data_IF_179855008857
#
_entry.id   IF_179855008857
#
_cell.length_a   1.000
_cell.length_b   1.000
_cell.length_c   1.000
_cell.angle_alpha   90.00
_cell.angle_beta   90.00
_cell.angle_gamma   90.00
#
_symmetry.space_group_name_H-M   'P 1'
#
loop_
_entity.id
_entity.type
_entity.pdbx_description
1 polymer ?
#
# COMPACT_ATOMS: atom_id res chain seq x y z
N UNK A 1 -18.18 24.78 27.17
CA UNK A 1 -19.14 23.61 27.39
C UNK A 1 -18.51 22.89 28.74
N UNK A 2 -19.87 22.82 29.30
CA UNK A 2 -19.28 22.53 31.43
C UNK A 2 -20.55 20.80 31.20
N UNK A 3 -21.33 20.13 30.29
CA UNK A 3 -22.18 19.20 29.54
C UNK A 3 -22.54 19.11 28.54
N UNK A 4 -23.86 18.31 28.33
CA UNK A 4 -24.65 18.72 27.26
C UNK A 4 -24.16 17.50 26.32
N UNK A 5 -24.53 18.16 25.25
CA UNK A 5 -23.86 17.21 23.74
C UNK A 5 -24.40 18.32 22.68
N UNK A 6 -23.52 18.67 21.91
CA UNK A 6 -23.50 19.38 20.81
C UNK A 6 -23.12 18.65 19.65
N UNK A 7 -23.85 18.79 18.28
CA UNK A 7 -23.97 17.77 17.10
C UNK A 7 -23.82 18.56 15.85
N UNK A 8 -22.92 17.78 15.47
CA UNK A 8 -22.30 18.76 14.39
C UNK A 8 -22.46 17.92 12.21
N UNK A 9 -23.38 18.13 11.51
CA UNK A 9 -23.99 17.20 11.23
C UNK A 9 -23.67 17.92 9.36
N UNK A 10 -23.67 19.23 9.15
CA UNK A 10 -23.30 19.92 8.85
C UNK A 10 -21.52 20.31 7.93
N UNK A 11 -21.45 20.51 6.61
CA UNK A 11 -20.50 20.95 6.13
C UNK A 11 -19.77 22.48 6.32
N UNK A 12 -20.73 23.41 7.17
CA UNK A 12 -20.20 24.96 7.64
C UNK A 12 -20.84 25.22 8.81
N UNK A 13 -19.80 24.61 9.90
CA UNK A 13 -20.08 24.90 11.54
C UNK A 13 -19.10 25.80 11.75
N UNK A 14 -19.22 26.83 12.20
CA UNK A 14 -18.45 27.55 13.08
C UNK A 14 -18.59 28.25 14.34
N UNK A 15 -17.52 28.14 15.24
CA UNK A 15 -17.74 28.50 16.73
C UNK A 15 -16.38 29.83 16.57
N UNK A 16 -17.06 31.10 16.83
CA UNK A 16 -16.32 32.30 16.68
C UNK A 16 -15.70 32.90 18.22
N UNK A 17 -14.86 33.36 18.44
CA UNK A 17 -14.97 34.11 19.75
C UNK A 17 -12.99 33.67 20.53
N UNK A 18 -12.90 33.05 19.49
CA UNK A 18 -11.04 32.49 20.32
C UNK A 18 -11.48 31.26 21.15
N UNK A 19 -10.48 30.83 21.88
CA UNK A 19 -10.11 29.40 22.50
C UNK A 19 -11.66 29.27 22.83
N UNK A 20 -11.86 27.67 22.98
CA UNK A 20 -13.10 27.03 23.22
C UNK A 20 -12.54 25.88 24.20
N UNK A 21 -13.11 26.21 25.66
CA UNK A 21 -12.67 25.01 26.56
C UNK A 21 -14.35 24.40 26.65
N UNK A 22 -13.99 22.53 27.38
CA UNK A 22 -15.02 21.63 26.57
C UNK A 22 -14.09 21.31 28.27
N UNK A 23 -14.78 21.25 29.19
CA UNK A 23 -14.79 20.34 30.47
C UNK A 23 -15.45 19.09 30.59
N UNK A 24 -16.91 19.49 30.16
CA UNK A 24 -17.58 18.02 29.96
C UNK A 24 -18.47 17.78 29.26
N UNK A 25 -19.25 16.89 28.74
CA UNK A 25 -19.92 17.03 27.88
C UNK A 25 -19.26 16.46 26.44
N UNK A 26 -20.47 16.01 25.17
CA UNK A 26 -19.39 15.33 23.93
C UNK A 26 -20.08 16.39 23.07
N UNK A 27 -19.01 16.67 22.20
CA UNK A 27 -18.77 16.95 20.82
C UNK A 27 -18.80 16.02 19.78
N UNK A 28 -20.19 15.99 19.42
CA UNK A 28 -20.44 14.85 17.85
C UNK A 28 -20.26 15.52 16.82
N UNK A 29 -18.79 14.93 16.23
CA UNK A 29 -18.79 15.40 14.32
C UNK A 29 -19.11 14.44 13.59
N UNK A 30 -20.07 14.54 12.55
CA UNK A 30 -20.69 13.25 11.81
C UNK A 30 -19.41 13.42 10.67
N UNK A 31 -19.41 12.16 10.21
CA UNK A 31 -18.63 12.11 8.57
C UNK A 31 -19.26 12.62 7.83
N UNK A 32 -18.29 13.16 6.65
CA UNK A 32 -18.70 14.80 6.10
C UNK A 32 -18.73 15.74 6.65
N UNK A 33 -19.17 16.03 7.92
CA UNK A 33 -19.63 16.66 8.58
C UNK A 33 -17.98 18.01 8.94
N UNK A 34 -17.89 19.20 9.18
CA UNK A 34 -17.23 19.93 9.39
C UNK A 34 -17.46 20.93 10.18
N UNK A 35 -16.26 21.01 11.55
CA UNK A 35 -16.48 21.90 12.94
C UNK A 35 -15.24 22.74 12.43
N UNK A 36 -15.25 24.02 12.30
CA UNK A 36 -14.24 25.27 12.12
C UNK A 36 -14.30 26.07 13.66
N UNK A 37 -13.28 25.89 14.32
CA UNK A 37 -13.38 27.09 15.64
C UNK A 37 -12.14 28.37 14.95
N UNK A 38 -12.85 29.63 15.12
CA UNK A 38 -12.12 30.90 14.82
C UNK A 38 -11.47 31.72 15.39
N UNK A 39 -10.67 32.36 15.85
CA UNK A 39 -10.10 33.31 16.42
C UNK A 39 -10.86 35.05 16.30
N UNK A 40 -11.34 34.91 15.41
CA UNK A 40 -11.97 35.90 14.31
C UNK A 40 -12.38 35.18 13.02
N UNK A 41 -13.65 35.99 12.58
CA UNK A 41 -14.41 35.77 11.25
C UNK A 41 -13.73 36.64 10.66
N UNK A 42 -13.21 36.48 9.01
CA UNK A 42 -12.65 37.97 7.81
C UNK A 42 -14.20 37.78 7.21
N UNK A 43 -14.71 39.06 7.31
CA UNK A 43 -15.98 39.62 6.32
C UNK A 43 -15.41 39.66 5.20
N UNK A 44 -15.96 38.41 4.09
CA UNK A 44 -15.56 38.77 2.77
C UNK A 44 -15.87 39.92 1.35
N UNK A 45 -16.06 41.11 2.35
CA UNK A 45 -16.52 42.41 1.72
C UNK A 45 -14.95 43.07 1.44
N UNK A 46 -15.24 43.64 0.18
CA UNK A 46 -14.09 44.97 -0.52
C UNK A 46 -13.88 46.06 -0.08
N UNK A 47 -12.21 46.04 0.65
CA UNK A 47 -12.40 46.76 1.19
C UNK A 47 -12.92 48.27 0.71
N UNK A 48 -13.28 49.43 1.80
CA UNK A 48 -14.54 50.09 2.10
C UNK A 48 -15.81 50.25 2.39
N UNK A 49 -16.14 48.83 2.06
CA UNK A 49 -17.48 48.40 2.47
C UNK A 49 -17.80 48.01 3.73
N UNK A 50 -18.97 49.10 4.32
CA UNK A 50 -19.33 48.38 5.93
C UNK A 50 -19.98 46.76 5.80
N UNK A 51 -19.86 46.24 5.93
CA UNK A 51 -20.68 44.82 6.80
C UNK A 51 -22.18 44.71 6.90
N UNK A 52 -22.87 44.10 5.84
CA UNK A 52 -24.19 44.25 6.34
C UNK A 52 -24.61 42.83 6.48
N UNK A 53 -25.79 42.76 7.23
CA UNK A 53 -26.41 41.32 7.94
C UNK A 53 -26.39 40.10 7.03
N UNK A 54 -26.10 39.04 6.73
CA UNK A 54 -25.98 38.06 5.63
C UNK A 54 -24.59 38.41 4.97
N UNK A 55 -23.36 39.07 5.45
CA UNK A 55 -22.54 38.88 3.98
C UNK A 55 -21.73 37.66 4.53
N UNK A 56 -21.07 37.09 3.46
CA UNK A 56 -20.35 36.01 3.63
C UNK A 56 -19.21 36.30 4.46
N UNK A 57 -18.80 35.47 5.44
CA UNK A 57 -17.32 35.36 6.29
C UNK A 57 -16.55 33.97 6.28
N UNK A 58 -15.39 34.36 5.79
CA UNK A 58 -14.18 33.13 6.08
C UNK A 58 -13.94 33.07 6.95
N UNK A 59 -13.37 31.74 7.80
CA UNK A 59 -12.76 31.65 9.07
C UNK A 59 -11.61 32.42 8.98
N UNK A 60 -10.83 33.14 9.93
CA UNK A 60 -9.86 33.61 9.95
C UNK A 60 -8.94 32.83 10.67
N UNK A 61 -7.78 33.31 11.74
CA UNK A 61 -7.03 32.30 12.43
C UNK A 61 -7.44 31.28 13.01
N UNK A 62 -7.30 29.97 13.36
CA UNK A 62 -7.19 29.02 13.72
C UNK A 62 -7.46 28.68 15.11
N UNK A 63 -8.45 28.41 16.19
CA UNK A 63 -8.39 28.78 17.42
C UNK A 63 -8.21 27.52 17.87
N UNK A 64 -8.02 27.57 19.43
CA UNK A 64 -7.74 26.01 19.96
C UNK A 64 -8.77 25.43 20.67
N UNK A 65 -9.04 24.29 21.15
CA UNK A 65 -10.04 23.75 21.59
C UNK A 65 -8.95 23.39 22.45
N UNK A 66 -9.50 23.39 23.90
CA UNK A 66 -8.83 22.89 25.27
C UNK A 66 -10.09 21.72 25.74
N UNK A 67 -9.42 20.33 25.84
CA UNK A 67 -10.07 19.79 26.46
C UNK A 67 -9.20 19.19 27.77
N UNK A 68 -10.63 19.04 28.49
CA UNK A 68 -10.47 19.32 29.93
C UNK A 68 -10.92 18.22 30.90
N UNK A 69 -10.73 17.34 32.11
CA UNK A 69 -11.64 16.45 32.30
C UNK A 69 -12.10 15.59 31.79
N UNK A 70 -13.28 15.63 32.00
CA UNK A 70 -14.31 14.74 31.10
C UNK A 70 -14.98 14.81 29.89
N UNK A 71 -14.55 16.40 29.17
CA UNK A 71 -14.50 17.07 27.83
C UNK A 71 -14.27 16.22 26.78
N UNK A 72 -14.97 15.77 25.89
CA UNK A 72 -14.82 15.01 24.86
C UNK A 72 -15.37 15.39 23.55
N UNK A 73 -14.38 14.98 22.06
CA UNK A 73 -14.75 15.19 20.84
C UNK A 73 -14.89 13.84 20.45
N UNK A 74 -16.03 13.22 19.61
CA UNK A 74 -16.57 12.04 19.00
C UNK A 74 -16.13 13.01 17.56
N UNK A 75 -15.07 12.13 17.08
CA UNK A 75 -14.69 12.58 15.79
C UNK A 75 -14.89 11.61 14.58
N UNK A 76 -15.95 11.58 13.71
CA UNK A 76 -15.75 11.23 12.50
C UNK A 76 -15.95 12.20 10.91
N UNK A 77 -15.96 13.21 10.90
CA UNK A 77 -15.87 14.28 10.08
C UNK A 77 -14.10 14.95 10.51
N UNK A 78 -14.79 16.39 9.73
CA UNK A 78 -13.36 17.02 10.18
C UNK A 78 -13.57 18.08 11.03
N UNK A 79 -11.87 18.47 11.56
CA UNK A 79 -11.89 19.41 12.77
C UNK A 79 -11.17 20.74 12.13
N UNK A 80 -11.54 21.93 12.09
CA UNK A 80 -10.25 22.34 11.65
C UNK A 80 -9.93 23.49 13.01
N UNK A 81 -9.07 22.79 13.87
CA UNK A 81 -9.08 23.74 14.87
C UNK A 81 -7.73 22.47 15.65
N UNK A 82 -6.94 23.63 16.70
CA UNK A 82 -5.53 22.87 17.22
C UNK A 82 -7.06 22.40 18.76
N UNK A 83 -5.84 21.04 19.03
CA UNK A 83 -6.62 20.80 20.14
C UNK A 83 -5.73 20.41 21.20
N UNK A 84 -6.06 20.60 22.47
CA UNK A 84 -5.16 20.70 23.37
C UNK A 84 -5.54 20.18 24.61
N UNK A 85 -5.22 20.24 26.30
CA UNK A 85 -5.50 19.54 27.23
C UNK A 85 -5.90 18.14 27.48
N UNK A 86 -5.87 17.65 28.63
CA UNK A 86 -5.69 16.09 28.82
C UNK A 86 -6.80 15.79 29.55
N UNK A 87 -8.17 16.26 28.15
CA UNK A 87 -9.92 15.12 27.72
C UNK A 87 -9.58 14.65 26.92
N UNK A 88 -10.99 14.42 26.29
CA UNK A 88 -10.62 13.01 25.40
C UNK A 88 -11.17 13.45 23.73
N UNK A 89 -10.14 13.12 22.78
CA UNK A 89 -10.18 12.94 21.41
C UNK A 89 -10.54 11.85 20.56
N UNK A 90 -11.87 11.47 20.57
CA UNK A 90 -11.58 10.08 20.20
C UNK A 90 -12.63 9.84 18.58
N UNK A 91 -11.29 9.30 17.54
CA UNK A 91 -11.36 9.20 16.34
C UNK A 91 -12.37 7.85 16.17
N UNK A 92 -13.24 8.20 15.29
CA UNK A 92 -14.51 7.41 14.91
C UNK A 92 -15.02 6.79 14.03
N UNK A 93 -13.94 7.37 13.16
CA UNK A 93 -14.03 7.06 11.84
C UNK A 93 -12.63 6.79 11.15
N UNK A 94 -12.28 6.74 9.88
CA UNK A 94 -11.32 6.40 8.91
C UNK A 94 -11.23 7.53 8.09
N UNK A 95 -12.15 8.16 7.87
CA UNK A 95 -12.38 9.57 7.56
C UNK A 95 -12.18 11.13 8.22
N UNK A 96 -11.87 10.45 8.97
CA UNK A 96 -11.88 11.87 10.72
C UNK A 96 -10.16 12.69 10.20
N UNK A 97 -10.25 13.73 10.47
CA UNK A 97 -9.83 14.93 10.15
C UNK A 97 -9.39 15.71 11.54
N UNK A 98 -8.24 16.16 12.04
CA UNK A 98 -8.06 17.36 12.34
C UNK A 98 -6.86 18.51 12.07
N UNK A 99 -7.59 19.01 10.93
CA UNK A 99 -7.11 20.28 10.03
C UNK A 99 -6.08 21.06 11.38
N UNK A 100 -5.08 21.19 12.26
CA UNK A 100 -4.28 21.43 12.89
C UNK A 100 -3.40 20.76 13.95
N UNK A 101 -3.12 20.77 15.16
CA UNK A 101 -1.91 20.28 16.11
C UNK A 101 -2.75 19.60 17.31
N UNK A 102 -2.38 19.21 17.69
CA UNK A 102 -2.53 18.05 19.13
C UNK A 102 -1.89 17.84 19.77
N UNK A 103 -2.16 18.16 20.97
CA UNK A 103 -1.49 18.13 22.19
C UNK A 103 -2.27 17.53 23.24
N UNK A 104 -1.34 17.32 24.43
CA UNK A 104 -2.04 16.94 25.99
C UNK A 104 -3.04 15.68 25.86
N UNK A 105 -3.76 15.36 24.95
CA UNK A 105 -5.23 14.57 25.21
C UNK A 105 -4.96 13.50 25.12
N UNK A 106 -5.96 12.45 25.89
CA UNK A 106 -6.21 11.29 25.19
C UNK A 106 -6.92 11.32 23.53
N UNK A 107 -6.07 10.86 23.10
CA UNK A 107 -6.02 10.61 21.60
C UNK A 107 -6.77 8.75 21.88
N UNK A 108 -7.40 8.46 21.16
CA UNK A 108 -8.55 7.33 21.00
C UNK A 108 -8.93 7.32 19.86
N UNK A 109 -8.31 5.67 19.17
CA UNK A 109 -8.81 5.47 17.54
C UNK A 109 -9.91 4.27 18.31
N UNK A 110 -10.86 4.36 17.36
CA UNK A 110 -12.05 3.32 17.62
C UNK A 110 -12.59 2.74 16.22
N UNK A 111 -11.15 3.19 14.76
CA UNK A 111 -11.40 2.33 14.03
C UNK A 111 -9.89 2.47 13.14
N UNK A 112 -9.93 1.62 12.17
CA UNK A 112 -8.70 1.78 11.40
C UNK A 112 -7.92 3.68 11.20
N UNK A 113 -7.02 4.16 11.13
CA UNK A 113 -6.72 5.13 10.75
C UNK A 113 -4.93 5.24 10.73
N UNK A 114 -4.15 6.44 9.81
CA UNK A 114 -2.74 6.34 10.75
C UNK A 114 -2.84 7.95 10.87
N UNK A 115 -1.79 7.95 11.70
CA UNK A 115 -1.96 9.50 12.53
C UNK A 115 -1.28 10.52 11.49
N UNK A 116 -0.52 10.30 10.57
CA UNK A 116 -0.21 11.21 9.29
C UNK A 116 -1.66 11.95 8.38
N UNK A 117 -2.96 10.71 8.70
CA UNK A 117 -3.97 11.11 7.76
C UNK A 117 -4.77 12.23 8.84
N UNK A 118 -4.72 12.41 9.99
CA UNK A 118 -5.17 11.90 11.08
C UNK A 118 -5.11 13.50 11.80
N UNK A 119 -3.93 14.16 11.61
CA UNK A 119 -3.76 15.12 12.13
C UNK A 119 -2.70 15.72 11.29
N UNK A 120 -2.79 16.98 10.57
CA UNK A 120 -2.54 17.68 9.10
C UNK A 120 -0.98 18.85 10.11
N UNK A 121 -0.76 18.98 11.18
CA UNK A 121 -0.67 19.67 12.17
C UNK A 121 0.28 19.11 13.07
N UNK A 122 1.32 19.57 13.97
CA UNK A 122 1.83 18.25 15.04
C UNK A 122 0.81 17.72 15.96
N UNK A 123 1.60 16.51 16.20
CA UNK A 123 1.54 15.53 17.61
C UNK A 123 2.44 15.96 18.49
N UNK A 124 2.11 16.68 19.32
CA UNK A 124 2.73 17.06 20.97
C UNK A 124 2.89 15.81 21.70
N UNK A 125 3.13 16.02 22.64
CA UNK A 125 3.34 15.39 23.91
C UNK A 125 1.23 14.94 23.93
N UNK A 126 1.13 13.65 24.66
CA UNK A 126 0.05 13.16 24.81
C UNK A 126 -0.49 12.52 26.03
N UNK A 127 -1.56 12.97 26.80
CA UNK A 127 -1.62 12.27 28.02
C UNK A 127 -2.11 10.70 27.66
N UNK A 128 -2.75 9.81 27.03
CA UNK A 128 -2.51 8.60 26.11
C UNK A 128 -2.74 8.42 24.71
N UNK A 129 -2.68 7.49 24.09
CA UNK A 129 -2.41 7.11 22.97
C UNK A 129 -3.49 5.68 23.23
N UNK A 130 -4.99 5.98 22.71
CA UNK A 130 -5.32 4.50 23.03
C UNK A 130 -6.30 4.18 21.63
N UNK A 131 -5.57 2.39 21.57
CA UNK A 131 -6.05 1.85 20.31
C UNK A 131 -6.97 0.97 20.91
N UNK A 132 -8.64 1.41 20.48
CA UNK A 132 -9.74 0.69 20.93
C UNK A 132 -10.06 -0.58 20.03
N UNK A 133 -10.06 -0.47 18.78
CA UNK A 133 -10.36 -0.94 17.60
C UNK A 133 -9.45 -0.58 16.57
N UNK A 134 -9.74 -1.51 15.40
CA UNK A 134 -8.76 -1.60 14.18
C UNK A 134 -7.62 -1.38 14.33
N UNK A 135 -7.15 -1.07 13.49
CA UNK A 135 -5.26 -0.66 13.74
C UNK A 135 -4.85 1.03 13.25
N UNK A 136 -4.20 1.19 14.45
CA UNK A 136 -3.67 2.30 14.28
C UNK A 136 -2.29 2.07 13.44
N UNK A 137 -2.26 2.87 12.01
CA UNK A 137 -1.07 3.11 11.95
C UNK A 137 0.24 4.29 12.09
N UNK A 138 0.93 4.03 12.81
CA UNK A 138 2.24 5.14 13.53
C UNK A 138 3.15 5.58 12.50
N UNK A 139 2.47 6.40 11.74
CA UNK A 139 3.38 7.05 10.71
C UNK A 139 3.75 8.57 10.88
N UNK A 140 3.42 8.83 11.63
CA UNK A 140 3.92 10.61 11.88
C UNK A 140 4.60 10.42 13.27
N UNK A 141 5.26 11.25 14.00
CA UNK A 141 5.79 11.49 15.61
C UNK A 141 4.92 12.27 15.99
N UNK A 142 4.98 11.65 17.47
CA UNK A 142 4.53 12.34 18.35
C UNK A 142 5.70 12.85 19.48
N UNK A 143 4.64 13.78 20.38
CA UNK A 143 5.95 13.94 21.31
C UNK A 143 5.64 12.71 22.40
N UNK A 144 5.88 13.03 23.92
CA UNK A 144 6.25 12.07 24.98
C UNK A 144 4.40 11.49 25.17
N UNK A 145 4.32 9.98 25.18
CA UNK A 145 2.82 9.65 25.13
C UNK A 145 3.36 9.18 27.12
N UNK A 146 2.10 9.39 27.87
CA UNK A 146 2.09 9.08 29.12
C UNK A 146 1.72 7.39 28.91
N UNK A 147 0.38 7.06 28.45
CA UNK A 147 0.03 6.29 28.67
C UNK A 147 -0.31 5.17 27.12
N UNK A 148 0.21 4.39 26.57
CA UNK A 148 0.06 3.85 25.36
C UNK A 148 -1.36 2.39 25.71
N UNK A 149 -2.31 2.07 25.23
CA UNK A 149 -2.98 1.34 25.40
C UNK A 149 -3.57 0.92 24.04
N UNK A 150 -3.45 -0.82 23.97
CA UNK A 150 -3.59 -1.62 22.31
C UNK A 150 -4.36 -2.57 22.74
N UNK A 151 -5.81 -2.70 22.72
CA UNK A 151 -6.83 -3.46 22.34
C UNK A 151 -7.32 -3.92 21.08
N UNK A 152 -6.98 -2.97 20.11
CA UNK A 152 -7.05 -3.14 19.01
C UNK A 152 -5.04 -4.33 18.15
N UNK A 153 -4.90 -2.79 16.85
CA UNK A 153 -3.95 -3.31 16.42
C UNK A 153 -2.93 -2.06 16.58
N UNK A 154 -1.78 -1.64 16.49
CA UNK A 154 -0.62 -0.90 16.42
C UNK A 154 0.23 -1.15 15.35
N UNK A 155 0.21 -0.82 14.24
CA UNK A 155 1.51 -0.85 13.06
C UNK A 155 2.72 0.73 13.54
N UNK A 156 3.75 0.07 13.59
CA UNK A 156 4.79 1.04 13.81
C UNK A 156 5.97 0.96 12.77
N UNK A 157 5.89 0.05 11.68
CA UNK A 157 6.81 0.44 10.63
C UNK A 157 7.94 0.34 11.51
N UNK A 158 9.12 1.46 10.63
CA UNK A 158 10.27 1.72 11.02
C UNK A 158 10.07 2.61 12.50
N UNK A 159 9.23 2.87 12.76
CA UNK A 159 9.04 4.56 13.96
C UNK A 159 9.52 4.03 15.02
N UNK A 160 9.67 4.88 16.07
CA UNK A 160 10.09 5.14 17.07
C UNK A 160 9.06 5.40 17.79
N UNK A 161 8.41 4.75 18.97
CA UNK A 161 7.48 5.19 19.58
C UNK A 161 8.12 5.14 20.93
N UNK A 162 7.94 6.60 21.50
CA UNK A 162 7.97 7.04 22.96
C UNK A 162 7.00 7.12 23.96
N UNK A 163 6.65 5.74 25.17
CA UNK A 163 6.01 5.78 25.78
C UNK A 163 6.28 6.03 27.40
N UNK A 164 5.85 6.66 28.42
CA UNK A 164 5.62 6.32 29.49
C UNK A 164 5.66 4.70 30.36
N UNK A 165 4.39 4.22 29.87
CA UNK A 165 3.84 2.63 30.08
C UNK A 165 3.15 2.42 28.72
N UNK A 166 2.93 1.07 28.41
CA UNK A 166 2.26 0.30 27.26
C UNK A 166 2.16 -0.83 27.60
N UNK A 167 0.83 -0.46 27.38
CA UNK A 167 -0.13 -2.07 27.97
C UNK A 167 -0.70 -2.88 26.37
N UNK A 168 -0.29 -3.56 26.02
CA UNK A 168 -0.91 -4.59 25.73
C UNK A 168 -2.11 -5.37 25.65
N UNK A 169 -3.48 -5.09 24.99
CA UNK A 169 -4.20 -5.71 26.22
C UNK A 169 -4.72 -7.27 25.12
N UNK A 170 -5.22 -8.43 25.76
CA UNK A 170 -5.44 -9.76 25.50
C UNK A 170 -6.11 -9.43 23.85
N UNK A 171 -5.65 -10.62 23.13
CA UNK A 171 -6.09 -10.43 21.73
C UNK A 171 -5.51 -9.29 20.93
N UNK A 172 -4.77 -8.46 21.34
CA UNK A 172 -3.79 -7.44 20.59
C UNK A 172 -3.10 -7.46 19.39
N UNK A 173 -2.48 -6.90 18.82
CA UNK A 173 -1.44 -6.76 17.57
C UNK A 173 -0.70 -6.22 17.31
N UNK A 174 0.48 -6.00 17.69
CA UNK A 174 1.50 -5.21 16.63
C UNK A 174 3.06 -5.48 15.74
N UNK A 175 2.40 -4.62 14.79
CA UNK A 175 3.08 -4.88 13.59
C UNK A 175 4.52 -3.74 13.46
N UNK A 176 5.92 -4.09 12.98
CA UNK A 176 7.24 -3.52 13.04
C UNK A 176 7.97 -4.27 11.59
N UNK A 177 8.33 -3.26 11.50
CA UNK A 177 8.96 -3.50 10.24
C UNK A 177 10.76 -3.62 10.59
N UNK A 178 11.85 -4.05 9.89
CA UNK A 178 12.97 -3.98 10.09
C UNK A 178 13.89 -4.04 8.39
N UNK A 179 13.89 -2.34 8.06
CA UNK A 179 14.60 -2.39 7.06
C UNK A 179 16.42 -2.09 6.96
N UNK A 180 17.02 -2.06 8.71
CA UNK A 180 18.53 -2.47 8.48
C UNK A 180 18.63 -2.61 9.67
N UNK A 181 19.98 -3.05 9.84
CA UNK A 181 20.66 -3.33 11.20
C UNK A 181 20.19 -2.23 12.36
N UNK A 182 20.28 -0.67 11.98
CA UNK A 182 20.11 0.45 12.39
C UNK A 182 18.55 0.96 12.74
N UNK A 183 18.28 0.42 11.16
CA UNK A 183 16.87 1.08 10.72
C UNK A 183 15.40 -0.10 11.07
N UNK A 184 14.70 -0.08 11.98
CA UNK A 184 13.82 -0.85 12.42
C UNK A 184 12.64 -0.05 13.79
N UNK A 185 11.65 -0.77 13.76
CA UNK A 185 10.21 -0.58 14.37
C UNK A 185 11.05 -0.32 15.81
N UNK A 186 10.71 0.48 16.93
CA UNK A 186 11.00 0.50 18.51
C UNK A 186 9.89 1.40 19.13
N UNK A 187 9.89 0.37 20.76
CA UNK A 187 9.17 0.85 21.36
C UNK A 187 10.17 1.46 22.42
N UNK A 188 10.00 2.40 23.20
CA UNK A 188 10.94 3.19 24.36
C UNK A 188 9.82 3.62 25.81
N UNK A 189 9.99 2.60 26.89
CA UNK A 189 8.82 2.90 27.52
C UNK A 189 9.53 2.10 29.23
N UNK A 190 9.10 2.70 30.06
CA UNK A 190 9.27 2.56 31.46
C UNK A 190 8.50 0.95 31.77
N UNK A 191 7.67 0.54 31.42
CA UNK A 191 6.90 -0.29 31.11
C UNK A 191 6.15 -0.86 30.47
N UNK A 192 6.14 -2.19 30.08
CA UNK A 192 5.43 -3.13 28.57
C UNK A 192 4.75 -4.17 29.95
N UNK A 193 3.56 -4.00 29.07
CA UNK A 193 2.76 -5.05 29.79
C UNK A 193 2.08 -5.68 28.17
N UNK A 194 2.34 -7.04 28.53
CA UNK A 194 1.78 -7.76 27.18
C UNK A 194 0.67 -9.13 27.46
N UNK A 195 -0.02 -9.11 26.80
CA UNK A 195 -1.44 -9.02 26.95
C UNK A 195 -2.02 -11.01 26.71
N UNK A 196 -2.48 -11.93 27.56
CA UNK A 196 -2.72 -13.21 26.50
C UNK A 196 -3.09 -13.25 24.99
N UNK A 197 -2.77 -14.24 24.39
CA UNK A 197 -3.21 -14.21 22.74
C UNK A 197 -2.47 -13.30 21.89
N UNK A 198 -2.01 -12.33 22.54
CA UNK A 198 -1.67 -11.05 22.13
C UNK A 198 -0.05 -11.49 20.99
N UNK A 199 -0.61 -10.71 19.60
CA UNK A 199 0.54 -11.16 18.24
C UNK A 199 1.42 -9.98 18.24
N UNK A 200 2.59 -10.55 17.40
CA UNK A 200 3.74 -9.33 16.72
C UNK A 200 3.88 -10.05 15.14
N UNK A 201 3.62 -9.24 14.24
CA UNK A 201 4.33 -9.20 13.04
C UNK A 201 5.72 -8.13 13.15
N UNK A 202 6.43 -9.17 12.44
CA UNK A 202 7.65 -8.63 12.43
C UNK A 202 8.17 -9.24 10.52
N UNK A 203 7.83 -7.83 9.87
CA UNK A 203 8.56 -8.08 8.01
C UNK A 203 10.19 -7.30 7.94
N UNK A 204 10.77 -8.17 7.57
CA UNK A 204 12.72 -8.00 7.43
C UNK A 204 12.20 -7.28 5.60
N UNK A 205 13.34 -6.63 5.17
CA UNK A 205 13.83 -6.23 4.13
C UNK A 205 14.77 -7.39 3.78
N UNK A 206 14.59 -7.68 2.43
CA UNK A 206 15.60 -8.43 2.12
C UNK A 206 17.13 -8.37 2.54
N UNK A 207 17.63 -9.52 2.84
CA UNK A 207 19.44 -9.41 2.94
C UNK A 207 19.48 -8.68 4.42
N UNK A 208 18.59 -8.05 5.44
CA UNK A 208 18.73 -7.51 6.72
C UNK A 208 19.70 -8.77 7.70
N UNK A 209 19.16 -9.78 7.56
CA UNK A 209 20.00 -10.59 8.02
C UNK A 209 20.42 -11.78 7.88
N UNK A 210 21.79 -11.98 8.19
CA UNK A 210 22.49 -12.87 7.32
C UNK A 210 22.46 -13.93 8.29
N UNK A 211 23.26 -15.21 7.27
CA UNK A 211 22.70 -16.79 7.53
C UNK A 211 23.48 -17.30 9.43
N UNK A 212 24.17 -16.35 9.61
CA UNK A 212 24.55 -16.35 11.51
C UNK A 212 22.99 -15.76 12.50
N UNK A 213 21.91 -15.27 11.86
CA UNK A 213 21.52 -14.58 12.67
C UNK A 213 21.39 -13.29 12.86
N UNK A 214 20.80 -12.76 13.39
CA UNK A 214 20.78 -10.85 14.08
C UNK A 214 19.99 -11.18 15.29
N UNK A 215 20.28 -10.27 16.07
CA UNK A 215 19.40 -9.67 17.81
C UNK A 215 18.83 -8.57 17.24
N UNK A 216 17.69 -8.26 17.71
CA UNK A 216 17.11 -7.02 17.39
C UNK A 216 15.98 -6.29 18.53
N UNK A 217 16.58 -5.26 19.25
CA UNK A 217 15.81 -4.67 20.72
C UNK A 217 14.48 -3.63 20.08
N UNK A 218 13.31 -4.33 19.62
CA UNK A 218 12.19 -3.84 19.40
C UNK A 218 11.35 -2.97 21.01
N UNK A 219 11.54 -3.97 21.81
CA UNK A 219 10.93 -3.31 22.88
C UNK A 219 12.74 -3.25 24.53
N UNK A 220 12.38 -1.64 25.00
CA UNK A 220 13.06 -1.03 25.23
C UNK A 220 12.92 -0.66 26.79
N UNK A 221 12.43 -1.47 27.38
CA UNK A 221 12.00 -1.62 28.89
C UNK A 221 12.48 -2.48 29.81
N UNK A 222 13.07 -1.73 31.00
CA UNK A 222 13.59 -2.81 32.37
C UNK A 222 12.36 -3.44 33.06
N UNK A 223 11.58 -3.36 32.28
CA UNK A 223 10.16 -3.61 33.05
C UNK A 223 9.45 -4.79 32.21
N UNK A 224 9.03 -5.95 31.15
CA UNK A 224 8.57 -6.59 30.49
C UNK A 224 7.66 -7.26 31.24
N UNK A 225 6.45 -7.22 31.18
CA UNK A 225 5.44 -8.19 31.78
C UNK A 225 4.75 -8.93 30.44
N UNK A 226 4.62 -10.27 30.39
CA UNK A 226 4.37 -11.31 29.47
C UNK A 226 5.19 -11.51 28.12
N UNK A 227 4.28 -12.25 27.50
CA UNK A 227 5.61 -12.40 26.19
C UNK A 227 4.39 -12.52 24.86
N UNK A 228 4.95 -12.08 23.81
CA UNK A 228 3.58 -12.14 22.61
C UNK A 228 4.01 -14.13 22.82
N UNK A 229 2.17 -14.56 22.34
CA UNK A 229 2.16 -15.80 22.39
C UNK A 229 1.95 -16.54 20.94
N UNK A 230 1.24 -15.60 19.97
CA UNK A 230 1.58 -15.51 18.64
C UNK A 230 2.67 -15.21 18.20
N UNK A 231 3.89 -15.80 18.95
CA UNK A 231 5.42 -15.54 18.21
C UNK A 231 5.13 -16.58 16.57
N UNK A 232 5.40 -15.80 16.09
CA UNK A 232 6.03 -15.90 14.69
C UNK A 232 5.88 -18.00 14.07
N UNK A 233 4.81 -18.34 14.49
CA UNK A 233 4.36 -19.49 14.04
C UNK A 233 4.62 -19.21 11.88
N UNK A 234 4.55 -18.11 12.07
CA UNK A 234 3.73 -16.89 10.81
C UNK A 234 4.71 -16.36 9.95
N UNK A 235 5.82 -16.37 10.16
CA UNK A 235 6.89 -15.75 9.18
C UNK A 235 7.48 -16.93 8.12
N UNK A 236 7.30 -16.51 6.75
CA UNK A 236 7.62 -17.68 5.91
C UNK A 236 9.16 -18.05 5.90
N UNK A 237 9.88 -16.97 6.19
CA UNK A 237 11.32 -17.08 5.30
C UNK A 237 11.89 -16.68 6.85
N UNK A 238 11.74 -16.57 8.23
CA UNK A 238 12.56 -16.51 9.38
C UNK A 238 11.47 -17.36 10.54
N UNK A 239 12.64 -17.69 11.49
CA UNK A 239 12.26 -18.29 12.20
C UNK A 239 13.01 -17.16 13.74
N UNK A 240 11.89 -16.38 14.64
CA UNK A 240 11.70 -15.39 15.30
C UNK A 240 11.65 -15.93 16.38
N UNK A 241 12.24 -15.52 17.06
CA UNK A 241 12.18 -16.07 19.24
C UNK A 241 12.14 -14.26 19.84
N UNK A 242 11.67 -14.20 20.78
CA UNK A 242 11.29 -12.92 21.72
C UNK A 242 12.49 -13.61 23.05
N UNK A 243 13.35 -12.72 23.31
CA UNK A 243 13.92 -12.71 24.57
C UNK A 243 13.18 -12.27 25.66
N UNK A 244 13.56 -12.47 26.76
CA UNK A 244 13.11 -11.52 28.33
C UNK A 244 13.35 -10.40 28.22
N UNK A 245 14.18 -10.22 27.80
CA UNK A 245 14.92 -8.84 28.44
C UNK A 245 13.63 -7.66 27.20
N UNK A 246 12.96 -8.12 26.04
CA UNK A 246 12.23 -7.76 24.88
C UNK A 246 13.36 -7.40 23.38
N UNK A 247 14.46 -8.00 23.45
CA UNK A 247 14.90 -8.35 22.17
C UNK A 247 14.56 -9.49 21.46
N UNK A 248 15.06 -10.08 20.19
CA UNK A 248 14.20 -10.85 19.40
C UNK A 248 15.52 -11.29 18.53
N UNK A 249 15.67 -12.49 18.93
CA UNK A 249 17.01 -13.63 17.89
C UNK A 249 16.36 -13.66 16.63
N UNK A 250 16.91 -13.27 15.85
CA UNK A 250 16.06 -13.60 14.38
C UNK A 250 17.22 -14.17 13.39
N UNK A 251 16.69 -15.95 12.56
CA UNK A 251 17.51 -16.12 12.33
C UNK A 251 16.43 -17.02 10.99
N UNK A 252 17.57 -16.80 9.50
CA UNK A 252 17.17 -17.18 8.55
C UNK A 252 16.64 -19.00 8.22
N UNK A 253 15.10 -19.30 7.74
CA UNK A 253 14.65 -20.65 7.74
C UNK A 253 15.52 -20.78 6.62
N UNK A 254 15.88 -22.32 6.75
CA UNK A 254 16.68 -23.18 5.20
C UNK A 254 15.58 -23.24 4.18
N UNK A 255 15.09 -22.25 3.89
CA UNK A 255 13.53 -22.49 3.10
C UNK A 255 14.26 -21.06 1.42
N UNK A 256 13.87 -22.06 0.60
CA UNK A 256 14.52 -21.12 -0.63
C UNK A 256 13.02 -20.39 -1.22
N UNK A 257 13.23 -19.50 -1.97
CA UNK A 257 11.97 -18.96 -2.90
C UNK A 257 10.97 -20.05 -3.42
N UNK A 258 11.64 -21.05 -4.70
CA UNK A 258 10.87 -22.12 -4.74
C UNK A 258 10.57 -22.85 -3.58
N UNK A 259 10.86 -23.10 -2.21
CA UNK A 259 9.92 -23.61 -1.26
C UNK A 259 9.15 -23.13 -0.78
N UNK A 260 8.90 -21.71 -0.58
CA UNK A 260 7.75 -20.93 0.34
C UNK A 260 6.55 -20.63 -1.03
N UNK A 261 6.94 -20.49 -2.58
CA UNK A 261 6.30 -20.86 -3.60
C UNK A 261 5.73 -21.92 -4.01
N UNK A 262 5.86 -23.38 -3.26
CA UNK A 262 5.60 -24.31 -3.39
C UNK A 262 4.15 -24.33 -2.32
N UNK A 263 4.73 -23.65 -0.99
CA UNK A 263 3.65 -24.01 0.06
C UNK A 263 2.73 -23.14 0.11
N UNK A 264 2.93 -21.87 -0.75
CA UNK A 264 1.89 -21.48 -1.05
C UNK A 264 1.02 -21.74 -2.17
N UNK A 265 1.35 -22.74 -2.77
CA UNK A 265 0.82 -23.59 -3.78
C UNK A 265 0.97 -22.80 -5.04
N UNK A 266 1.98 -22.21 -5.32
CA UNK A 266 2.43 -21.77 -6.62
C UNK A 266 2.82 -23.00 -7.36
N UNK A 267 3.19 -22.53 -8.81
CA UNK A 267 3.32 -23.20 -10.15
C UNK A 267 5.18 -22.83 -10.14
N UNK A 268 5.68 -23.90 -10.77
CA UNK A 268 7.41 -23.79 -11.06
C UNK A 268 7.43 -22.31 -11.75
N UNK A 269 6.40 -22.43 -12.69
CA UNK A 269 7.03 -20.55 -12.88
C UNK A 269 7.01 -19.25 -12.36
N UNK A 270 5.76 -19.73 -11.42
CA UNK A 270 5.79 -18.77 -10.05
C UNK A 270 7.41 -18.61 -9.33
N UNK A 271 7.98 -20.01 -9.06
CA UNK A 271 8.77 -20.28 -8.46
C UNK A 271 10.18 -19.66 -9.16
N UNK A 272 10.24 -19.92 -10.30
CA UNK A 272 11.33 -18.95 -11.15
C UNK A 272 10.96 -17.35 -11.03
N UNK A 273 10.14 -16.81 -11.09
CA UNK A 273 9.76 -15.49 -11.28
C UNK A 273 10.08 -15.11 -9.74
N UNK A 274 10.03 -15.26 -8.30
CA UNK A 274 10.11 -15.43 -7.49
C UNK A 274 11.89 -15.19 -7.20
N UNK A 275 12.82 -16.45 -7.65
CA UNK A 275 14.53 -16.10 -7.55
C UNK A 275 14.41 -15.13 -8.19
N UNK A 276 14.10 -14.55 -9.62
CA UNK A 276 14.54 -13.78 -10.59
C UNK A 276 14.44 -12.38 -9.73
N UNK A 277 12.98 -12.24 -8.71
CA UNK A 277 12.97 -11.26 -8.36
C UNK A 277 13.69 -10.96 -6.88
N UNK A 278 14.43 -11.73 -6.41
CA UNK A 278 14.91 -12.16 -5.05
C UNK A 278 16.27 -11.56 -5.08
N UNK A 279 16.83 -12.07 -6.74
CA UNK A 279 18.35 -11.47 -7.34
C UNK A 279 18.67 -10.00 -7.54
N UNK A 280 17.16 -9.83 -8.23
CA UNK A 280 17.63 -8.08 -8.46
C UNK A 280 17.82 -7.27 -7.32
N UNK A 281 17.01 -7.76 -6.33
CA UNK A 281 17.82 -6.82 -4.86
C UNK A 281 19.08 -6.07 -4.64
N UNK A 282 19.85 -7.38 -5.16
CA UNK A 282 21.22 -7.25 -5.34
C UNK A 282 22.41 -6.24 -6.25
N UNK A 283 21.20 -6.44 -7.27
CA UNK A 283 21.88 -5.40 -8.61
C UNK A 283 21.92 -3.73 -8.14
N UNK A 284 23.37 -2.97 -8.53
CA UNK A 284 23.47 -2.03 -8.69
C UNK A 284 22.72 -0.82 -9.78
N UNK A 285 22.28 -1.79 -10.68
CA UNK A 285 21.80 -1.27 -11.62
C UNK A 285 20.21 -1.18 -12.07
N UNK A 286 19.23 -1.11 -10.79
CA UNK A 286 17.89 -1.33 -10.57
C UNK A 286 17.22 -0.04 -10.88
N UNK A 287 16.41 0.11 -11.42
CA UNK A 287 15.08 1.32 -11.31
C UNK A 287 14.41 1.09 -9.90
N UNK A 288 14.36 2.34 -8.73
CA UNK A 288 13.15 2.72 -7.89
C UNK A 288 12.16 1.54 -8.17
N UNK A 289 11.29 1.51 -8.91
CA UNK A 289 10.10 0.74 -9.30
C UNK A 289 10.24 -0.61 -9.05
N UNK A 290 11.62 -0.84 -9.58
CA UNK A 290 11.61 -2.19 -9.98
C UNK A 290 12.06 -2.88 -8.08
N UNK A 291 13.07 -2.04 -7.34
CA UNK A 291 12.88 -2.49 -6.00
C UNK A 291 12.04 -2.81 -5.16
N UNK A 292 11.00 -1.50 -5.59
CA UNK A 292 9.62 -1.54 -4.71
C UNK A 292 8.87 -2.70 -5.37
N UNK A 293 8.89 -3.09 -6.43
CA UNK A 293 7.91 -4.36 -6.61
C UNK A 293 8.64 -5.64 -6.13
N UNK A 294 10.41 -5.46 -6.08
CA UNK A 294 10.83 -6.72 -5.34
C UNK A 294 10.49 -7.01 -3.90
N UNK A 295 10.72 -6.06 -3.41
CA UNK A 295 10.09 -5.39 -1.71
C UNK A 295 9.02 -5.89 -1.46
N UNK A 296 7.97 -6.00 -2.47
CA UNK A 296 6.57 -5.90 -2.62
C UNK A 296 6.73 -7.51 -2.27
N UNK A 297 7.01 -8.28 -3.34
CA UNK A 297 6.91 -9.55 -3.56
C UNK A 297 7.85 -10.47 -2.29
N UNK A 298 8.76 -9.74 -1.54
CA UNK A 298 9.83 -10.16 -0.68
C UNK A 298 8.77 -10.52 0.69
N UNK A 299 8.31 -8.96 1.25
CA UNK A 299 7.30 -8.96 2.35
C UNK A 299 5.84 -10.09 2.27
N UNK A 300 5.43 -9.78 1.11
CA UNK A 300 4.41 -11.41 0.76
C UNK A 300 5.00 -12.37 1.43
N UNK A 301 5.88 -12.95 0.33
CA UNK A 301 7.00 -14.02 0.71
C UNK A 301 6.94 -14.48 2.24
N UNK A 302 6.68 -13.19 3.55
CA UNK A 302 6.89 -13.62 4.72
C UNK A 302 5.17 -13.78 5.42
N UNK A 303 4.13 -13.79 4.43
CA UNK A 303 3.31 -14.08 4.89
C UNK A 303 2.92 -15.84 5.15
N UNK A 304 2.44 -16.03 6.16
CA UNK A 304 1.78 -17.51 6.34
C UNK A 304 0.35 -18.04 6.27
N UNK A 305 -0.78 -16.88 6.50
CA UNK A 305 -2.00 -16.71 6.21
C UNK A 305 -2.24 -16.93 5.24
N UNK A 306 -3.47 -17.64 4.64
CA UNK A 306 -3.58 -18.04 3.52
C UNK A 306 -3.84 -17.42 2.76
N UNK A 307 -4.58 -16.12 2.84
CA UNK A 307 -4.86 -14.50 2.28
C UNK A 307 -3.54 -14.47 1.78
N UNK A 308 -2.38 -14.15 2.55
CA UNK A 308 -1.54 -13.90 2.21
C UNK A 308 -0.48 -14.52 1.13
N UNK A 309 -0.79 -16.31 1.67
CA UNK A 309 0.34 -16.93 0.81
C UNK A 309 -0.59 -16.69 -1.04
N UNK A 310 -1.99 -16.78 -1.00
CA UNK A 310 -2.59 -16.05 -2.10
C UNK A 310 -2.03 -14.74 -3.15
N UNK A 311 -1.84 -14.20 -1.96
CA UNK A 311 -1.71 -12.70 -2.70
C UNK A 311 -0.25 -12.90 -2.87
N UNK A 312 0.69 -13.85 -2.54
CA UNK A 312 2.18 -13.63 -3.14
C UNK A 312 2.44 -14.28 -4.63
N UNK A 313 1.46 -15.63 -4.58
CA UNK A 313 1.24 -16.04 -6.01
C UNK A 313 0.59 -15.32 -6.95
N UNK A 314 -0.58 -14.64 -6.64
CA UNK A 314 -1.36 -13.42 -7.45
C UNK A 314 0.17 -12.68 -8.24
N UNK A 315 0.88 -12.13 -7.03
CA UNK A 315 1.65 -10.87 -7.49
C UNK A 315 3.00 -11.56 -8.09
N UNK A 316 3.14 -12.81 -7.90
CA UNK A 316 3.82 -13.40 -8.71
C UNK A 316 3.64 -13.98 -10.35
N UNK A 317 2.39 -13.90 -10.38
CA UNK A 317 1.73 -14.77 -11.41
C UNK A 317 1.86 -12.86 -12.34
N UNK A 318 1.38 -11.94 -11.72
CA UNK A 318 1.62 -10.85 -12.65
C UNK A 318 2.53 -10.18 -12.90
N UNK A 319 3.79 -10.59 -12.38
CA UNK A 319 5.14 -9.59 -12.23
C UNK A 319 5.98 -10.89 -12.99
N UNK A 320 5.27 -11.88 -13.94
CA UNK A 320 6.05 -12.95 -14.30
C UNK A 320 5.96 -12.08 -15.59
N UNK A 321 7.18 -12.60 -16.19
CA UNK A 321 7.40 -11.98 -17.68
C UNK A 321 6.37 -12.84 -18.66
N UNK A 322 5.88 -11.80 -19.44
CA UNK A 322 4.68 -12.03 -20.47
C UNK A 322 5.68 -12.99 -21.15
N UNK A 323 5.83 -14.56 -20.95
CA UNK A 323 6.42 -15.16 -22.59
C UNK A 323 4.55 -14.94 -22.97
N UNK A 324 4.73 -14.10 -23.86
CA UNK A 324 3.70 -14.05 -24.72
C UNK A 324 4.16 -15.21 -25.86
N UNK A 325 3.70 -16.36 -25.61
CA UNK A 325 4.41 -17.68 -26.65
C UNK A 325 3.71 -16.62 -28.16
N UNK A 326 3.35 -15.84 -28.33
CA UNK A 326 2.73 -15.34 -29.63
C UNK A 326 4.46 -14.81 -30.18
N UNK A 327 5.24 -14.24 -29.98
CA UNK A 327 6.53 -13.51 -31.01
C UNK A 327 7.25 -14.65 -31.23
N UNK A 328 7.37 -16.08 -30.64
CA UNK A 328 8.18 -16.88 -31.11
C UNK A 328 7.28 -17.55 -32.34
N UNK A 329 6.22 -18.11 -31.90
CA UNK A 329 5.11 -18.76 -33.04
C UNK A 329 4.34 -17.85 -33.97
N UNK A 330 4.49 -16.72 -34.00
CA UNK A 330 4.01 -15.42 -34.95
C UNK A 330 5.20 -14.79 -35.59
N UNK A 331 6.05 -15.28 -35.31
CA UNK A 331 7.40 -14.90 -36.45
C UNK A 331 8.11 -16.02 -37.00
N UNK A 332 7.42 -17.77 -36.30
CA UNK A 332 7.71 -18.81 -36.65
C UNK A 332 6.56 -19.20 -38.10
N UNK A 333 5.15 -18.78 -37.64
CA UNK A 333 4.43 -19.25 -38.57
C UNK A 333 4.05 -17.81 -39.60
N UNK A 334 4.29 -16.97 -39.72
CA UNK A 334 4.61 -15.76 -40.36
C UNK A 334 5.53 -16.47 -41.47
N UNK A 335 6.95 -16.38 -40.89
CA UNK A 335 8.29 -16.86 -42.25
C UNK A 335 7.97 -18.18 -42.66
N UNK A 336 7.20 -19.08 -42.09
CA UNK A 336 7.11 -20.32 -42.87
C UNK A 336 6.05 -20.16 -43.84
N UNK A 337 5.02 -19.27 -43.59
CA UNK A 337 3.83 -18.77 -44.80
C UNK A 337 4.53 -18.43 -45.66
N UNK A 338 5.28 -17.16 -45.56
CA UNK A 338 5.94 -16.34 -46.44
C UNK A 338 6.85 -17.25 -47.29
N UNK A 339 7.74 -17.95 -46.38
CA UNK A 339 8.41 -18.95 -47.51
C UNK A 339 7.92 -19.74 -48.14
N UNK A 340 6.96 -20.64 -47.56
CA UNK A 340 5.97 -21.72 -48.58
C UNK A 340 5.31 -20.44 -49.73
N UNK A 341 4.52 -19.44 -49.31
CA UNK A 341 4.53 -18.60 -50.29
C UNK A 341 5.26 -18.00 -51.48
N UNK A 342 6.47 -17.86 -51.23
CA UNK A 342 7.70 -17.51 -52.16
C UNK A 342 8.15 -19.00 -53.06
N UNK A 343 8.19 -20.06 -52.50
CA UNK A 343 8.95 -21.24 -52.77
C UNK A 343 8.00 -21.53 -53.40
N UNK A 344 6.46 -21.85 -53.57
CA UNK A 344 5.57 -22.44 -54.51
C UNK A 344 5.58 -21.66 -55.63
N UNK A 345 5.61 -19.95 -56.00
CA UNK A 345 5.92 -19.68 -57.05
C UNK A 345 7.64 -19.58 -58.06
N UNK A 346 8.56 -19.69 -57.04
CA UNK A 346 9.56 -20.26 -57.62
C UNK A 346 10.23 -21.25 -57.91
N UNK A 347 9.58 -22.23 -57.44
CA UNK A 347 9.51 -23.88 -57.68
C UNK A 347 8.35 -23.91 -59.18
N UNK A 348 6.98 -23.05 -59.01
CA UNK A 348 6.10 -23.50 -60.32
C UNK A 348 6.50 -22.68 -61.19
N UNK A 349 7.33 -21.81 -61.60
CA UNK A 349 7.31 -21.38 -62.22
C UNK A 349 8.57 -22.07 -63.86
N UNK A 350 8.00 -23.02 -64.70
CA UNK A 350 8.29 -23.46 -65.40
C UNK A 350 7.83 -22.41 -66.84
N UNK A 351 8.94 -21.70 -67.14
CA UNK A 351 9.35 -20.92 -68.63
C UNK A 351 8.79 -22.07 -69.41
N UNK A 352 7.06 -22.06 -69.80
CA UNK A 352 6.92 -23.10 -71.16
C UNK A 352 6.70 -22.08 -72.01
N UNK A 353 7.85 -22.16 -72.24
CA UNK A 353 7.82 -21.40 -74.23
C UNK A 353 6.74 -22.13 -74.41
N UNK A 354 6.24 -20.61 -75.67
CA UNK A 354 5.29 -20.91 -76.74
C UNK A 354 3.49 -20.47 -76.23
N UNK A 355 2.72 -19.38 -76.90
CA UNK A 355 2.87 -18.21 -78.21
C UNK A 355 2.55 -19.79 -78.79
N UNK A 356 1.39 -19.40 -79.46
CA UNK A 356 1.08 -19.82 -80.71
C UNK A 356 1.38 -18.83 -81.61
N UNK A 357 2.29 -19.13 -83.24
CA UNK A 357 2.12 -18.39 -83.90
C UNK A 357 2.81 -16.75 -83.97
N UNK A 358 3.74 -16.49 -83.68
CA UNK A 358 4.59 -15.10 -83.86
C UNK A 358 5.97 -15.67 -84.95
N UNK A 359 5.81 -14.63 -85.49
CA UNK A 359 6.92 -14.21 -86.86
C UNK A 359 8.12 -13.44 -86.23
N UNK A 360 9.14 -13.32 -86.54
CA UNK A 360 10.78 -13.47 -86.48
C UNK A 360 10.85 -11.94 -87.00
N UNK A 361 10.56 -11.01 -85.53
CA UNK A 361 10.61 -9.11 -85.30
C UNK A 361 10.18 -9.18 -84.11
N UNK A 362 9.28 -9.61 -83.56
CA UNK A 362 8.98 -8.73 -82.01
C UNK A 362 9.53 -8.77 -81.21
N UNK A 363 10.19 -8.18 -80.40
CA UNK A 363 10.82 -7.90 -78.46
C UNK A 363 9.55 -8.21 -77.76
N UNK A 364 9.21 -8.86 -76.55
CA UNK A 364 8.59 -8.96 -75.66
C UNK A 364 9.37 -8.36 -74.55
N UNK A 365 8.38 -7.44 -73.92
CA UNK A 365 8.93 -6.58 -72.53
C UNK A 365 8.78 -6.81 -71.68
N UNK A 366 10.26 -7.46 -70.97
CA UNK A 366 10.51 -8.36 -69.44
C UNK A 366 10.19 -7.61 -68.25
N UNK A 367 9.20 -7.61 -68.21
CA UNK A 367 8.55 -7.28 -66.43
C UNK A 367 7.02 -7.37 -66.58
N UNK A 368 6.76 -8.16 -65.06
CA UNK A 368 5.75 -8.07 -64.81
C UNK A 368 5.16 -8.21 -63.22
N UNK A 369 3.99 -7.27 -62.75
CA UNK A 369 3.60 -6.75 -61.73
C UNK A 369 2.66 -7.25 -60.56
N UNK A 370 2.71 -8.12 -59.81
CA UNK A 370 1.43 -8.38 -58.86
C UNK A 370 1.23 -8.27 -57.42
N UNK A 371 0.01 -7.95 -57.53
CA UNK A 371 -0.55 -8.01 -55.92
C UNK A 371 -1.54 -8.73 -55.18
N UNK A 372 -1.49 -9.74 -54.18
CA UNK A 372 -1.73 -10.42 -53.39
C UNK A 372 -2.45 -10.00 -51.97
N UNK A 373 -3.70 -9.92 -51.56
CA UNK A 373 -4.39 -9.23 -50.50
C UNK A 373 -5.24 -10.83 -49.48
N UNK A 374 -4.96 -10.61 -48.51
CA UNK A 374 -5.18 -11.73 -47.55
C UNK A 374 -6.29 -10.96 -46.68
N UNK A 375 -7.45 -11.46 -45.97
CA UNK A 375 -8.23 -11.27 -45.25
C UNK A 375 -8.79 -11.98 -44.06
N UNK A 376 -9.23 -11.72 -42.72
CA UNK A 376 -9.29 -11.97 -41.35
C UNK A 376 -9.53 -11.57 -40.28
N UNK A 377 -10.17 -12.11 -39.51
CA UNK A 377 -10.93 -11.40 -37.43
C UNK A 377 -10.48 -12.22 -36.91
N UNK A 378 -10.84 -11.68 -35.67
CA UNK A 378 -10.42 -12.13 -34.49
C UNK A 378 -11.30 -11.62 -32.98
N UNK A 379 -12.27 -12.31 -32.60
CA UNK A 379 -13.09 -12.33 -31.55
C UNK A 379 -12.75 -13.17 -30.28
N UNK A 380 -12.57 -12.54 -28.94
CA UNK A 380 -12.35 -12.96 -27.83
C UNK A 380 -13.37 -13.78 -27.11
N UNK A 381 -13.06 -14.91 -26.99
CA UNK A 381 -14.02 -15.67 -25.86
C UNK A 381 -13.65 -15.20 -24.83
N UNK A 382 -14.37 -15.48 -23.46
CA UNK A 382 -13.96 -15.31 -22.21
C UNK A 382 -14.41 -16.42 -21.37
N UNK A 383 -15.21 -17.44 -21.66
CA UNK A 383 -16.23 -18.34 -21.23
C UNK A 383 -15.47 -19.75 -20.51
N UNK A 384 -14.22 -20.27 -20.84
CA UNK A 384 -14.09 -21.16 -20.31
C UNK A 384 -12.28 -21.54 -19.70
N UNK A 385 -12.13 -22.44 -19.05
CA UNK A 385 -10.81 -22.69 -18.26
C UNK A 385 -9.68 -22.73 -18.81
N UNK A 386 -9.37 -22.51 -20.20
CA UNK A 386 -8.46 -21.81 -21.04
C UNK A 386 -8.20 -20.61 -21.75
N UNK A 387 -8.05 -19.09 -21.72
CA UNK A 387 -7.95 -18.36 -21.84
C UNK A 387 -7.74 -18.28 -23.82
N UNK A 388 -8.48 -18.49 -24.93
CA UNK A 388 -7.87 -18.52 -26.00
C UNK A 388 -7.55 -17.74 -26.83
N UNK A 389 -7.28 -17.11 -28.00
CA UNK A 389 -7.42 -16.01 -28.90
C UNK A 389 -7.61 -17.33 -30.27
N UNK A 390 -8.50 -17.01 -30.88
CA UNK A 390 -8.94 -18.07 -32.36
C UNK A 390 -8.43 -16.87 -32.90
N UNK A 391 -7.46 -16.64 -34.33
CA UNK A 391 -7.13 -15.20 -34.94
C UNK A 391 -6.68 -15.79 -36.06
N UNK A 392 -6.97 -14.74 -36.63
CA UNK A 392 -7.67 -14.95 -38.40
C UNK A 392 -6.40 -13.85 -38.97
N UNK A 393 -5.82 -13.98 -39.79
CA UNK A 393 -4.66 -12.81 -40.35
C UNK A 393 -5.14 -12.40 -41.68
N UNK A 394 -4.52 -11.00 -41.84
CA UNK A 394 -4.83 -10.17 -42.94
C UNK A 394 -3.55 -9.35 -43.46
N UNK A 395 -3.24 -9.64 -45.07
CA UNK A 395 -1.84 -8.78 -45.11
C UNK A 395 -2.01 -8.67 -47.02
N UNK A 396 -1.36 -8.10 -47.60
CA UNK A 396 -0.97 -7.35 -48.72
C UNK A 396 0.48 -7.49 -49.27
N UNK A 397 0.57 -8.63 -50.09
CA UNK A 397 1.79 -8.62 -50.87
C UNK A 397 2.00 -8.24 -52.01
N UNK A 398 2.89 -7.52 -52.67
CA UNK A 398 3.29 -6.92 -53.71
C UNK A 398 4.65 -7.49 -54.40
N UNK A 399 4.65 -7.57 -55.49
CA UNK A 399 6.13 -7.96 -56.14
C UNK A 399 5.64 -7.48 -57.84
N UNK A 400 7.29 -7.05 -58.15
CA UNK A 400 7.77 -6.90 -59.68
C UNK A 400 8.96 -8.08 -59.95
N UNK A 401 8.94 -8.81 -60.97
CA UNK A 401 9.12 -9.42 -61.93
C UNK A 401 9.99 -9.54 -62.95
N UNK A 402 11.45 -9.45 -62.93
CA UNK A 402 11.66 -8.88 -64.42
C UNK A 402 12.16 -10.60 -64.70
#
# INVERSE_FOLDING_TARGET
MTGGNLIVNGSENYIEGGDVTISAGAVDIAEGATLQTAATLIPLIPSGLSPEEGDDAMAGEVAVIKLTDEGTINLSGTLVSDVSGNGNLNVKSSSALVDGNVSGSNLTFEADHSLSKLVSGTIGDLASLNVNKGTLTYDAPTGKIGNLNVAGGLDIGTNTVNATNVDFKDNSSLALRVAATDNYGKINADKIGIGNETTIKITLDNGVVGSEGETFKFLNSGNIDGEFTNKIAENGRYDIVQNKDGSFNVTQKNTTASDVVAEAGGTASNAATAEAWETINNSSNVSAQAKAVSTAIYDLSQETSAAGKKAYVDALTAVAPEVAPMVQKTQTETANQVFGAVSTRLTGGSISTGSEGMSSGDSNPDAAVWVQGMFNKSKLDDTSKAKGFDADSNGVALGIEY
#
